data_IF_532657139520
#
_entry.id   IF_532657139520
#
_cell.length_a   1.000
_cell.length_b   1.000
_cell.length_c   1.000
_cell.angle_alpha   90.00
_cell.angle_beta   90.00
_cell.angle_gamma   90.00
#
_symmetry.space_group_name_H-M   'P 1'
#
loop_
_entity.id
_entity.type
_entity.pdbx_description
1 polymer ?
#
# COMPACT_ATOMS: atom_id res chain seq x y z
N UNK A 1 21.22 -5.70 1.22
CA UNK A 1 20.23 -4.84 2.04
C UNK A 1 19.81 -5.26 3.19
N UNK A 2 19.55 -4.15 4.62
CA UNK A 2 19.17 -4.45 5.41
C UNK A 2 17.59 -4.65 5.38
N UNK A 3 17.27 -5.95 6.37
CA UNK A 3 15.85 -6.13 6.47
C UNK A 3 15.29 -5.43 6.78
N UNK A 4 13.94 -4.82 6.26
CA UNK A 4 13.28 -4.07 7.07
C UNK A 4 12.06 -4.47 7.65
N UNK A 5 11.04 -3.67 8.56
CA UNK A 5 9.67 -4.01 9.01
C UNK A 5 8.55 -3.58 8.62
N UNK A 6 7.57 -4.35 8.25
CA UNK A 6 6.43 -3.48 7.17
C UNK A 6 5.19 -4.14 8.02
N UNK A 7 4.33 -3.09 8.71
CA UNK A 7 2.97 -3.46 8.67
C UNK A 7 2.21 -2.98 7.56
N UNK A 8 1.16 -3.91 7.22
CA UNK A 8 0.08 -3.89 6.50
C UNK A 8 -1.41 -3.96 7.18
N UNK A 9 -2.02 -3.27 6.81
CA UNK A 9 -3.15 -2.47 7.24
C UNK A 9 -4.31 -3.03 6.29
N UNK A 10 -4.79 -4.42 6.52
CA UNK A 10 -5.95 -4.88 5.24
C UNK A 10 -5.38 -6.05 4.44
N UNK A 11 -6.13 -6.95 4.24
CA UNK A 11 -5.53 -8.25 3.84
C UNK A 11 -6.40 -8.44 2.44
N UNK A 12 -6.74 -7.29 2.09
CA UNK A 12 -7.41 -7.55 0.64
C UNK A 12 -6.62 -8.17 -0.29
N UNK A 13 -7.08 -7.84 -1.31
CA UNK A 13 -6.22 -7.72 -3.18
C UNK A 13 -5.07 -6.85 -2.92
N UNK A 14 -5.22 -5.90 -2.43
CA UNK A 14 -4.12 -5.06 -2.78
C UNK A 14 -2.71 -5.08 -1.46
N UNK A 15 -3.71 -5.10 -0.27
CA UNK A 15 -2.72 -5.56 0.98
C UNK A 15 -1.76 -6.71 0.95
N UNK A 16 -2.84 -7.77 0.58
CA UNK A 16 -1.89 -8.66 0.27
C UNK A 16 -1.02 -9.00 -0.90
N UNK A 17 -1.20 -8.63 -2.44
CA UNK A 17 -0.15 -8.43 -2.69
C UNK A 17 1.16 -7.77 -1.95
N UNK A 18 0.89 -6.52 -1.92
CA UNK A 18 1.96 -5.07 -1.23
C UNK A 18 2.81 -6.56 0.13
N UNK A 19 1.64 -7.64 0.61
CA UNK A 19 2.64 -7.70 2.04
C UNK A 19 3.24 -9.37 1.27
N UNK A 20 2.75 -9.75 0.70
CA UNK A 20 3.12 -11.29 -0.31
C UNK A 20 4.83 -10.78 -0.54
N UNK A 21 4.70 -9.76 -1.47
CA UNK A 21 5.92 -9.04 -2.46
C UNK A 21 6.65 -9.02 -1.39
N UNK A 22 6.47 -8.11 -0.35
CA UNK A 22 7.57 -7.41 0.50
C UNK A 22 8.40 -9.09 1.51
N UNK A 23 7.66 -9.90 1.66
CA UNK A 23 7.78 -10.75 2.72
C UNK A 23 8.53 -11.63 1.14
N UNK A 24 8.46 -12.19 0.08
CA UNK A 24 8.96 -12.59 -1.16
C UNK A 24 10.80 -11.82 -1.34
N UNK A 25 11.06 -10.49 -0.61
CA UNK A 25 12.04 -9.63 -1.02
C UNK A 25 12.42 -9.66 -0.02
N UNK A 26 12.34 -10.72 0.97
CA UNK A 26 13.21 -10.77 2.27
C UNK A 26 13.00 -10.04 3.46
N UNK A 27 11.86 -9.17 3.42
CA UNK A 27 11.43 -8.43 4.81
C UNK A 27 10.82 -8.91 5.63
N UNK A 28 10.41 -8.48 6.83
CA UNK A 28 9.82 -8.64 8.10
C UNK A 28 8.08 -7.52 7.60
N UNK A 29 7.12 -8.65 7.24
CA UNK A 29 6.29 -8.92 7.33
C UNK A 29 5.26 -8.98 8.23
N UNK A 30 4.30 -7.55 9.15
CA UNK A 30 3.35 -8.35 9.82
C UNK A 30 2.29 -7.66 9.58
N UNK A 31 1.12 -8.55 9.12
CA UNK A 31 -0.63 -8.34 8.37
C UNK A 31 -1.45 -8.53 9.58
N UNK A 32 -2.39 -7.30 9.18
CA UNK A 32 -3.37 -7.11 10.40
C UNK A 32 -4.74 -6.94 9.44
N UNK A 33 -5.90 -7.86 10.01
CA UNK A 33 -7.10 -7.57 9.24
C UNK A 33 -8.21 -7.79 10.40
N UNK A 34 -9.32 -7.51 9.91
CA UNK A 34 -10.40 -8.38 11.16
C UNK A 34 -11.20 -9.11 10.67
N UNK A 35 -11.07 -9.72 9.03
CA UNK A 35 -11.85 -10.26 8.65
C UNK A 35 -10.48 -11.87 8.62
N UNK A 36 -11.51 -12.77 9.45
CA UNK A 36 -10.37 -14.11 9.97
C UNK A 36 -10.27 -14.81 8.59
N UNK A 37 -10.91 -14.73 7.10
CA UNK A 37 -10.72 -15.41 6.56
C UNK A 37 -9.72 -15.20 5.42
N UNK A 38 -9.82 -13.42 5.37
CA UNK A 38 -8.63 -13.09 4.78
C UNK A 38 -7.13 -13.21 5.36
N UNK A 39 -6.86 -13.39 6.79
CA UNK A 39 -6.01 -13.84 7.57
C UNK A 39 -5.38 -15.03 7.50
N UNK A 40 -6.42 -16.39 7.58
CA UNK A 40 -6.10 -17.44 7.33
C UNK A 40 -5.31 -17.80 5.75
N UNK A 41 -5.83 -16.75 4.71
CA UNK A 41 -5.49 -16.91 3.19
C UNK A 41 -4.58 -16.40 2.95
N UNK A 42 -3.43 -15.73 3.76
CA UNK A 42 -2.64 -15.40 3.95
C UNK A 42 -0.76 -15.44 5.28
N UNK A 43 -1.58 -16.39 6.11
CA UNK A 43 -0.79 -16.54 6.82
C UNK A 43 0.37 -17.31 6.81
N UNK A 44 0.17 -18.38 5.61
CA UNK A 44 1.75 -18.66 5.47
C UNK A 44 2.69 -18.23 4.24
N UNK A 45 2.23 -16.58 4.22
CA UNK A 45 3.12 -16.02 2.87
C UNK A 45 3.82 -14.95 3.79
N UNK A 46 3.36 -14.67 5.32
CA UNK A 46 4.25 -13.68 5.67
C UNK A 46 4.84 -14.06 7.21
N UNK A 47 4.92 -12.89 7.47
CA UNK A 47 5.87 -13.15 9.01
C UNK A 47 5.07 -13.36 9.74
N UNK A 48 4.09 -12.36 10.44
CA UNK A 48 2.62 -12.51 11.06
C UNK A 48 1.85 -12.35 10.63
N UNK A 49 0.47 -13.10 10.67
CA UNK A 49 -0.94 -12.03 10.10
C UNK A 49 -1.67 -12.57 11.58
N UNK A 50 -2.35 -11.42 11.82
CA UNK A 50 -3.27 -11.33 13.04
C UNK A 50 -4.69 -10.82 13.08
N UNK A 51 -5.42 -11.65 13.47
CA UNK A 51 -7.05 -10.42 13.04
C UNK A 51 -6.94 -9.46 14.83
N UNK A 52 -7.23 -8.93 14.06
CA UNK A 52 -7.10 -7.01 14.77
C UNK A 52 -7.54 -5.78 14.09
N UNK A 53 -8.66 -4.83 14.99
CA UNK A 53 -8.74 -3.85 14.60
C UNK A 53 -8.47 -2.82 14.60
N UNK A 54 -7.42 -2.30 13.73
CA UNK A 54 -6.36 -1.77 13.27
C UNK A 54 -7.14 0.23 13.52
N UNK A 55 -8.49 0.33 13.40
CA UNK A 55 -9.03 1.67 13.81
C UNK A 55 -8.67 1.98 15.39
N UNK A 56 -8.81 0.93 15.89
CA UNK A 56 -8.17 1.06 17.65
C UNK A 56 -6.49 1.57 18.03
N UNK A 57 -6.62 2.75 18.43
CA UNK A 57 -5.36 2.97 18.85
C UNK A 57 -4.73 2.08 19.91
N UNK A 58 -5.49 1.23 20.63
CA UNK A 58 -4.56 0.12 21.39
C UNK A 58 -4.20 -0.39 21.40
N UNK A 59 -4.99 -1.10 20.06
CA UNK A 59 -4.33 -2.20 19.07
C UNK A 59 -3.04 -2.25 18.59
N UNK A 60 -2.86 -0.87 17.88
CA UNK A 60 -1.94 -0.01 17.06
C UNK A 60 -0.57 -0.05 18.02
N UNK A 61 -1.09 0.31 19.22
CA UNK A 61 0.04 0.36 20.06
C UNK A 61 0.47 -0.82 21.15
N UNK A 62 -0.76 -1.73 21.09
CA UNK A 62 0.24 -3.35 21.17
C UNK A 62 1.46 -3.75 20.30
N UNK A 63 0.82 -3.61 19.24
CA UNK A 63 1.15 -4.29 18.01
C UNK A 63 2.96 -3.50 18.08
N UNK A 64 2.94 -2.49 18.23
CA UNK A 64 4.27 -1.70 18.19
C UNK A 64 4.24 -0.91 17.34
N UNK A 65 3.30 -0.20 16.37
CA UNK A 65 3.35 0.48 15.17
C UNK A 65 4.84 1.33 15.20
N UNK A 66 5.03 2.32 16.27
CA UNK A 66 6.48 2.54 15.77
C UNK A 66 7.82 2.35 15.51
N UNK A 67 7.52 0.90 15.41
CA UNK A 67 8.98 0.23 15.92
C UNK A 67 9.19 -0.43 13.88
N UNK A 68 7.86 -0.56 13.18
CA UNK A 68 8.09 -0.37 11.82
C UNK A 68 8.75 0.70 10.54
N UNK A 69 9.50 0.19 9.88
CA UNK A 69 9.72 1.11 8.76
C UNK A 69 9.14 2.02 8.11
N UNK A 70 7.81 1.31 7.73
CA UNK A 70 6.74 1.82 7.08
C UNK A 70 5.14 1.10 7.25
N UNK A 71 4.07 1.96 7.18
CA UNK A 71 2.70 1.06 7.59
C UNK A 71 1.91 1.40 6.32
N UNK A 72 1.30 0.62 5.96
CA UNK A 72 0.75 0.50 4.48
C UNK A 72 -0.98 0.19 4.46
N UNK A 73 -1.81 1.59 5.35
CA UNK A 73 -3.50 1.09 5.19
C UNK A 73 -3.68 1.05 3.95
N UNK A 74 -4.17 -0.18 3.70
CA UNK A 74 -4.76 -0.90 2.38
C UNK A 74 -6.56 -0.80 2.86
N UNK A 75 -6.87 -0.63 3.67
CA UNK A 75 -8.50 -1.07 4.03
C UNK A 75 -9.40 0.03 2.41
N UNK A 76 -10.04 -0.55 2.07
CA UNK A 76 -10.67 0.35 0.34
C UNK A 76 -11.76 0.06 0.64
N UNK A 77 -12.68 -0.12 1.53
CA UNK A 77 -14.39 -0.45 1.19
C UNK A 77 -14.66 0.89 2.46
N UNK A 78 -14.05 0.45 3.85
CA UNK A 78 -14.82 1.49 4.70
C UNK A 78 -13.45 2.66 4.58
N UNK A 79 -14.19 3.63 4.26
CA UNK A 79 -13.12 5.09 4.36
C UNK A 79 -13.06 5.71 5.57
N UNK A 80 -13.74 5.75 6.28
CA UNK A 80 -13.64 5.89 8.03
C UNK A 80 -12.50 5.38 8.51
N UNK A 81 -12.51 3.48 8.60
CA UNK A 81 -11.44 2.81 9.29
C UNK A 81 -10.54 3.15 7.92
N UNK A 82 -10.19 3.46 7.25
CA UNK A 82 -8.53 4.34 6.91
C UNK A 82 -8.05 5.20 7.39
N UNK A 83 -9.18 6.62 7.56
CA UNK A 83 -9.07 7.87 7.73
C UNK A 83 -8.28 7.55 9.60
N UNK A 84 -9.24 6.33 10.25
CA UNK A 84 -8.91 6.19 11.73
C UNK A 84 -7.59 5.66 11.87
N UNK A 85 -7.39 4.52 10.92
CA UNK A 85 -6.23 3.65 11.07
C UNK A 85 -5.31 4.59 10.95
N UNK A 86 -5.27 5.65 9.77
CA UNK A 86 -3.91 6.38 9.55
C UNK A 86 -3.34 7.94 10.53
N UNK A 87 -4.41 8.05 11.18
CA UNK A 87 -4.53 9.24 12.44
C UNK A 87 -4.24 8.48 13.41
N UNK A 88 -4.05 6.97 13.69
CA UNK A 88 -4.18 6.32 15.08
C UNK A 88 -2.61 6.27 14.23
N UNK A 89 -2.15 5.59 13.49
CA UNK A 89 -0.82 4.93 12.88
C UNK A 89 -0.06 6.38 13.60
N UNK A 90 0.12 7.25 12.76
CA UNK A 90 0.23 8.38 12.86
C UNK A 90 0.98 9.37 14.23
N UNK A 91 0.01 9.01 15.19
CA UNK A 91 -0.14 9.80 16.38
C UNK A 91 0.40 8.87 17.01
N UNK A 92 0.78 7.12 17.11
CA UNK A 92 2.08 6.96 17.67
C UNK A 92 2.67 6.88 17.41
N UNK A 93 3.35 8.14 16.29
CA UNK A 93 4.47 8.18 15.49
C UNK A 93 5.12 7.36 14.37
N UNK A 94 4.48 6.52 14.20
CA UNK A 94 4.50 5.64 12.67
C UNK A 94 5.47 6.34 11.96
N UNK A 95 6.68 6.12 11.62
CA UNK A 95 7.32 6.69 10.66
C UNK A 95 7.61 7.23 9.26
N UNK A 96 6.75 6.06 8.61
CA UNK A 96 6.21 6.39 7.16
C UNK A 96 5.06 5.45 7.09
N UNK A 97 3.46 6.42 6.70
CA UNK A 97 2.55 5.76 6.66
C UNK A 97 2.06 6.15 5.18
N UNK A 98 1.89 4.87 4.38
CA UNK A 98 1.06 4.96 2.67
C UNK A 98 -0.23 4.70 3.26
N UNK A 99 -0.92 5.31 2.64
CA UNK A 99 -2.93 4.89 2.84
C UNK A 99 -3.33 5.05 1.24
N UNK A 100 -4.35 3.77 1.11
CA UNK A 100 -5.07 3.52 -0.26
C UNK A 100 -6.04 4.32 0.39
N UNK A 101 -6.09 5.07 -1.32
CA UNK A 101 -7.46 6.05 -1.64
C UNK A 101 -7.95 5.61 -2.88
N UNK A 102 -9.22 5.55 -2.86
CA UNK A 102 -10.73 5.18 -3.49
C UNK A 102 -10.43 6.43 -4.77
N UNK A 103 -10.26 7.58 -4.66
CA UNK A 103 -10.37 8.14 -5.29
C UNK A 103 -10.14 9.58 -4.79
N UNK A 104 -9.95 11.13 -5.90
CA UNK A 104 -9.28 12.00 -5.64
C UNK A 104 -9.54 12.69 -3.98
N UNK A 105 -10.96 12.85 -3.76
CA UNK A 105 -11.16 13.49 -2.81
C UNK A 105 -10.94 12.76 -1.32
N UNK A 106 -10.62 11.28 -1.20
CA UNK A 106 -10.47 10.52 -0.49
C UNK A 106 -8.86 10.49 0.25
N UNK A 107 -8.04 10.79 -1.34
CA UNK A 107 -6.60 11.34 -1.54
C UNK A 107 -5.77 12.20 -0.92
N UNK A 108 -6.77 13.34 -0.81
CA UNK A 108 -7.08 14.71 -0.53
C UNK A 108 -6.76 14.68 0.81
N UNK A 109 -8.05 13.89 1.52
CA UNK A 109 -8.33 14.22 2.82
C UNK A 109 -7.23 13.44 3.69
N UNK A 110 -6.43 12.12 3.03
CA UNK A 110 -5.42 11.06 3.69
C UNK A 110 -4.03 11.85 3.55
N UNK A 111 -4.35 13.04 2.30
CA UNK A 111 -3.06 13.97 2.63
C UNK A 111 -2.90 15.08 3.72
N UNK A 112 -4.32 15.32 4.02
CA UNK A 112 -3.90 16.58 5.06
C UNK A 112 -4.13 16.03 6.72
N UNK A 113 -4.69 14.64 6.80
CA UNK A 113 -4.04 14.18 8.25
C UNK A 113 -3.28 13.47 8.69
N UNK A 114 -2.43 13.06 7.51
CA UNK A 114 -0.76 13.26 7.79
C UNK A 114 -0.06 11.55 6.98
N UNK A 115 -1.08 11.36 6.42
CA UNK A 115 -0.32 10.14 5.52
C UNK A 115 0.92 10.49 4.39
N UNK A 116 2.01 9.66 4.61
CA UNK A 116 3.36 10.01 4.07
C UNK A 116 3.07 10.04 2.76
N UNK A 117 2.73 8.99 2.34
CA UNK A 117 2.14 8.67 0.65
C UNK A 117 0.91 8.52 0.76
N UNK A 118 0.08 8.94 -0.75
CA UNK A 118 -1.15 8.25 -0.99
C UNK A 118 -0.71 7.52 -1.98
N UNK A 119 -1.95 6.58 -2.15
CA UNK A 119 -1.64 5.53 -3.35
C UNK A 119 -3.06 5.27 -3.95
N UNK A 120 -3.22 5.40 -5.68
CA UNK A 120 -5.09 5.04 -6.35
C UNK A 120 -4.70 3.60 -6.79
N UNK A 121 -4.17 2.64 -6.13
CA UNK A 121 -3.78 1.40 -7.00
C UNK A 121 -4.27 1.05 -8.40
N UNK A 122 -6.11 1.30 -8.44
CA UNK A 122 -6.71 0.77 -9.12
C UNK A 122 -6.79 2.20 -10.41
N UNK A 123 -6.23 3.64 -9.93
CA UNK A 123 -6.25 4.37 -11.18
C UNK A 123 -5.13 4.67 -11.74
N UNK A 124 -3.84 4.00 -10.95
CA UNK A 124 -3.06 4.55 -11.51
C UNK A 124 -1.85 2.98 -12.40
N UNK A 125 -2.93 2.21 -11.97
CA UNK A 125 -2.66 0.76 -12.89
C UNK A 125 -3.59 1.04 -14.38
N UNK A 126 -4.63 1.68 -14.23
CA UNK A 126 -5.77 1.82 -15.14
C UNK A 126 -4.96 2.88 -16.34
N UNK A 127 -4.60 3.75 -15.53
CA UNK A 127 -3.98 4.85 -16.61
C UNK A 127 -2.38 4.51 -17.39
N UNK A 128 -1.82 3.33 -16.97
CA UNK A 128 -0.57 2.93 -16.71
C UNK A 128 -1.04 2.11 -18.03
N UNK A 129 -2.16 1.03 -17.70
CA UNK A 129 -2.83 0.01 -18.83
C UNK A 129 -3.00 1.11 -20.29
N UNK A 130 -4.16 2.19 -20.22
CA UNK A 130 -4.28 2.64 -21.31
C UNK A 130 -2.81 3.90 -21.93
N UNK A 131 -2.06 3.87 -21.52
CA UNK A 131 -0.54 4.37 -21.99
C UNK A 131 -0.36 3.21 -22.61
N UNK A 132 -0.27 1.97 -22.53
CA UNK A 132 0.58 0.90 -22.98
C UNK A 132 -0.66 0.40 -24.09
N UNK A 133 -1.45 0.51 -23.96
CA UNK A 133 -2.37 0.45 -25.06
C UNK A 133 -2.59 1.41 -26.13
N UNK A 134 -2.50 2.56 -26.00
CA UNK A 134 -2.47 3.63 -26.70
C UNK A 134 -1.53 3.46 -27.76
N UNK A 135 -0.36 3.27 -27.09
CA UNK A 135 1.02 3.04 -28.08
C UNK A 135 1.60 1.90 -27.84
N UNK A 136 1.16 0.44 -28.75
CA UNK A 136 1.85 -0.39 -28.64
C UNK A 136 3.63 -1.26 -28.52
N UNK A 137 3.75 -0.05 -28.84
CA UNK A 137 5.56 -0.20 -28.87
C UNK A 137 6.12 0.27 -27.13
N UNK A 138 5.41 0.91 -26.09
CA UNK A 138 5.70 1.50 -24.97
C UNK A 138 4.80 0.09 -24.11
N UNK A 139 6.19 -0.44 -23.33
CA UNK A 139 6.19 -1.38 -22.28
C UNK A 139 5.41 -0.96 -20.94
N UNK A 140 6.36 0.36 -20.76
CA UNK A 140 6.09 0.90 -19.84
C UNK A 140 6.37 2.34 -19.58
N UNK A 141 5.76 2.84 -18.52
CA UNK A 141 6.43 4.77 -18.46
C UNK A 141 6.38 4.82 -16.94
N UNK A 142 7.25 5.51 -16.11
CA UNK A 142 7.52 5.97 -14.75
C UNK A 142 7.93 7.42 -14.93
N UNK A 143 6.46 7.72 -14.20
CA UNK A 143 6.15 9.23 -14.36
C UNK A 143 7.69 9.84 -13.08
N UNK A 144 8.26 10.68 -13.40
CA UNK A 144 9.19 11.05 -12.27
C UNK A 144 8.89 12.25 -11.70
N UNK A 145 7.85 13.03 -11.69
CA UNK A 145 7.36 14.38 -10.92
C UNK A 145 7.95 15.68 -12.04
N UNK A 146 7.56 16.70 -12.17
CA UNK A 146 7.33 18.01 -12.95
C UNK A 146 7.09 17.53 -14.07
N UNK A 147 6.05 16.65 -14.83
CA UNK A 147 5.73 16.95 -15.70
C UNK A 147 7.07 15.76 -17.01
N UNK A 148 7.76 15.08 -16.30
CA UNK A 148 8.66 14.45 -17.03
C UNK A 148 8.44 12.61 -16.61
N UNK A 149 9.05 11.59 -17.62
CA UNK A 149 8.32 10.81 -17.67
C UNK A 149 9.14 9.61 -18.40
N UNK A 150 9.93 8.98 -17.73
CA UNK A 150 10.91 7.84 -18.37
C UNK A 150 10.38 6.35 -19.20
N UNK A 151 10.00 6.07 -20.46
CA UNK A 151 9.31 5.38 -21.23
C UNK A 151 10.46 4.44 -21.55
N UNK A 152 10.07 3.17 -21.27
CA UNK A 152 10.10 2.32 -21.87
C UNK A 152 9.85 1.74 -23.13
N UNK A 153 10.49 1.69 -24.00
CA UNK A 153 10.10 1.41 -25.53
C UNK A 153 10.44 0.03 -25.94
N UNK A 154 9.86 -0.88 -26.94
CA UNK A 154 10.42 -1.94 -27.34
C UNK A 154 10.76 -1.60 -28.95
N UNK A 155 11.69 -1.72 -29.49
CA UNK A 155 12.24 -1.41 -30.61
C UNK A 155 12.26 -2.66 -31.77
N UNK A 156 11.00 -2.81 -32.70
CA UNK A 156 10.65 -2.75 -33.63
C UNK A 156 11.31 -2.60 -34.60
N UNK A 157 11.94 -3.88 -35.98
CA UNK A 157 12.54 -2.99 -37.01
C UNK A 157 11.60 -2.74 -38.73
N UNK A 158 10.91 -2.16 -38.11
CA UNK A 158 9.66 -1.67 -39.13
C UNK A 158 9.83 0.28 -38.67
N UNK A 159 10.55 0.77 -38.00
CA UNK A 159 10.39 2.71 -38.16
C UNK A 159 11.37 2.72 -39.49
#
# INVERSE_FOLDING_TARGET
MKAKQFLVVGAGRFGAAVATTLYELKHEVVVIDEDEEAIENIMDKVTHALIADATDEATLRKIGCSNFDAIIIAIGENFEANILATVAAKSLGAQHVISKAKDLLSARVLERIGADMVIRPEHDMGVRLAGQLSSPTVIDALEMGDGHEVIEVEISAKL
#
